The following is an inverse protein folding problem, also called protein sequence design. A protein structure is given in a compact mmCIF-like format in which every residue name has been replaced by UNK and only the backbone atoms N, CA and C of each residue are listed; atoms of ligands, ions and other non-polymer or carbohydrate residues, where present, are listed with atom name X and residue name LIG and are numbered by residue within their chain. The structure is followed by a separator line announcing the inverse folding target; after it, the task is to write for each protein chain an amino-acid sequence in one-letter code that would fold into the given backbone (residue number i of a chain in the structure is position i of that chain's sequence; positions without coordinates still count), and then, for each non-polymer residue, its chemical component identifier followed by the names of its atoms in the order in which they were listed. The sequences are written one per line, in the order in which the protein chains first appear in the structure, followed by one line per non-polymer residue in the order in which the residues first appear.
data_IF_379263588808
#
_entry.id   IF_379263588808
#
_cell.length_a   1.000
_cell.length_b   1.000
_cell.length_c   1.000
_cell.angle_alpha   90.00
_cell.angle_beta   90.00
_cell.angle_gamma   90.00
#
_symmetry.space_group_name_H-M   'P 1'
#
loop_
_entity.id
_entity.type
_entity.pdbx_description
1 polymer ?
#
# COMPACT_ATOMS: atom_id res chain seq x y z
N UNK A 1 -16.78 14.07 4.19
CA UNK A 1 -16.09 13.33 4.31
C UNK A 1 -14.73 13.72 5.03
N UNK A 2 -13.88 13.15 5.67
CA UNK A 2 -12.71 13.45 6.22
C UNK A 2 -11.69 12.18 6.02
N UNK A 3 -11.00 12.74 5.31
CA UNK A 3 -9.86 11.37 4.81
C UNK A 3 -8.53 12.20 5.87
N UNK A 4 -7.39 11.08 6.58
CA UNK A 4 -6.01 10.96 7.18
C UNK A 4 -4.73 10.76 6.15
N UNK A 5 -3.95 11.69 6.12
CA UNK A 5 -2.55 11.07 5.42
C UNK A 5 -1.22 11.65 6.29
N UNK A 6 -0.67 11.01 5.98
CA UNK A 6 1.00 11.18 6.15
C UNK A 6 1.38 10.64 8.04
N UNK A 7 2.25 10.82 8.91
CA UNK A 7 2.34 10.59 9.94
C UNK A 7 1.28 9.87 10.79
N UNK A 8 0.45 10.80 10.91
CA UNK A 8 -1.30 10.19 11.63
C UNK A 8 -1.76 9.16 11.57
N UNK A 9 -1.46 8.35 10.22
CA UNK A 9 -2.25 7.05 9.88
C UNK A 9 -1.07 5.99 10.40
N UNK A 10 -0.32 6.46 10.75
CA UNK A 10 0.52 5.27 11.33
C UNK A 10 1.92 5.11 9.97
N UNK A 11 1.95 5.46 9.50
CA UNK A 11 3.28 5.50 8.46
C UNK A 11 4.81 6.85 9.07
N UNK A 12 5.50 5.89 8.58
CA UNK A 12 7.04 6.50 8.82
C UNK A 12 7.75 6.55 7.60
N UNK A 13 7.95 8.24 7.50
CA UNK A 13 8.96 8.51 6.07
C UNK A 13 8.35 9.59 5.05
N UNK A 14 9.08 10.75 4.56
CA UNK A 14 8.41 11.25 3.94
C UNK A 14 8.09 10.85 2.66
N UNK A 15 8.50 9.66 1.97
CA UNK A 15 7.50 9.45 0.72
C UNK A 15 6.70 8.12 1.05
N UNK A 16 6.61 7.65 1.79
CA UNK A 16 5.25 7.24 2.60
C UNK A 16 4.15 8.02 2.54
N UNK A 17 4.50 9.36 3.76
CA UNK A 17 3.82 10.12 4.00
C UNK A 17 2.76 10.46 2.73
N UNK A 18 3.78 10.99 1.55
CA UNK A 18 3.43 11.30 0.36
C UNK A 18 2.57 10.63 -0.57
N UNK A 19 2.74 8.89 -0.44
CA UNK A 19 2.29 7.93 -0.90
C UNK A 19 1.03 7.90 -0.34
N UNK A 20 0.51 8.24 0.91
CA UNK A 20 -0.95 8.23 1.76
C UNK A 20 -1.43 9.51 1.23
N UNK A 21 -0.84 10.63 1.09
CA UNK A 21 -1.42 11.69 0.48
C UNK A 21 -2.10 11.66 -0.53
N UNK A 22 -1.15 11.23 -1.62
CA UNK A 22 -1.65 11.05 -2.72
C UNK A 22 -2.94 10.06 -3.01
N UNK A 23 -3.01 8.80 -2.02
CA UNK A 23 -4.22 8.17 -2.11
C UNK A 23 -5.08 8.73 -1.67
N UNK A 24 -4.90 9.58 -0.25
CA UNK A 24 -6.20 10.01 -0.02
C UNK A 24 -7.09 11.14 -0.80
N UNK A 25 -6.29 11.59 -1.62
CA UNK A 25 -6.48 12.72 -2.69
C UNK A 25 -6.84 12.27 -3.60
N UNK A 26 -6.73 11.20 -4.22
CA UNK A 26 -7.04 9.67 -5.23
C UNK A 26 -8.66 9.85 -4.90
N UNK A 27 -8.69 9.13 -3.75
CA UNK A 27 -9.91 8.32 -3.16
C UNK A 27 -10.75 9.71 -3.10
N UNK A 28 -10.80 10.84 -2.69
CA UNK A 28 -11.63 12.33 -2.14
C UNK A 28 -12.28 12.31 -3.56
N UNK A 29 -11.44 12.78 -4.91
CA UNK A 29 -11.68 13.04 -6.15
C UNK A 29 -12.63 12.18 -6.45
N UNK A 30 -12.22 10.98 -6.61
CA UNK A 30 -13.02 9.75 -7.08
C UNK A 30 -14.42 9.75 -6.23
N UNK A 31 -14.56 10.04 -5.24
CA UNK A 31 -15.85 10.45 -4.41
C UNK A 31 -16.48 11.06 -4.77
N UNK A 32 -15.68 12.68 -5.23
CA UNK A 32 -16.63 13.60 -5.53
C UNK A 32 -17.15 13.56 -6.82
N UNK A 33 -16.50 12.58 -7.70
CA UNK A 33 -17.13 12.21 -8.57
C UNK A 33 -18.19 11.43 -8.93
N UNK A 34 -18.65 11.00 -7.81
CA UNK A 34 -19.64 9.89 -8.12
C UNK A 34 -19.24 8.14 -7.92
N UNK A 35 -17.80 8.46 -8.55
CA UNK A 35 -16.87 7.00 -9.09
C UNK A 35 -16.62 6.11 -7.47
N UNK A 36 -16.78 4.94 -8.20
CA UNK A 36 -16.01 4.00 -7.04
C UNK A 36 -14.60 3.64 -7.15
N UNK A 37 -14.12 4.08 -6.32
CA UNK A 37 -12.30 4.18 -5.82
C UNK A 37 -12.03 2.73 -6.23
N UNK A 38 -10.88 2.63 -6.54
CA UNK A 38 -10.41 0.96 -7.44
C UNK A 38 -8.75 1.40 -6.09
N UNK A 39 -8.96 1.06 -5.49
CA UNK A 39 -7.86 0.73 -4.34
C UNK A 39 -6.11 -0.01 -5.38
N UNK A 40 -5.42 0.73 -5.20
CA UNK A 40 -3.72 -0.30 -5.53
C UNK A 40 -3.84 -1.19 -4.89
N UNK A 41 -3.78 -2.19 -5.99
CA UNK A 41 -3.32 -3.55 -5.74
C UNK A 41 -2.67 -3.83 -3.92
N UNK A 42 -2.69 -4.98 -3.24
CA UNK A 42 -1.36 -5.26 -2.32
C UNK A 42 -0.02 -5.82 -2.30
N UNK A 43 0.35 -6.09 -3.81
CA UNK A 43 1.28 -6.21 -4.14
C UNK A 43 2.02 -5.60 -4.46
N UNK A 44 1.48 -3.97 -4.54
CA UNK A 44 2.74 -2.99 -4.85
C UNK A 44 2.88 -2.10 -3.70
N UNK A 45 3.74 -1.09 -3.74
CA UNK A 45 4.25 -0.33 -2.41
C UNK A 45 3.29 0.49 -1.87
N UNK A 46 1.83 1.21 -2.54
CA UNK A 46 1.14 1.54 -2.22
C UNK A 46 -0.22 1.01 -1.63
N UNK A 47 -0.54 -0.09 -2.12
CA UNK A 47 -1.08 -0.92 -1.69
C UNK A 47 -0.98 -1.52 -0.45
N UNK A 48 0.64 -2.07 0.03
CA UNK A 48 1.10 -2.38 1.06
C UNK A 48 0.65 -1.74 2.09
N UNK A 49 1.23 -0.14 2.00
CA UNK A 49 0.93 0.60 2.78
C UNK A 49 -0.53 0.95 3.39
N UNK A 50 -1.28 1.10 2.61
CA UNK A 50 -2.66 0.84 2.38
C UNK A 50 -3.13 0.08 3.42
N UNK A 51 -3.16 -1.28 2.82
CA UNK A 51 -3.54 -2.61 3.67
C UNK A 51 -2.72 -2.70 4.89
N UNK A 52 -1.74 -2.13 5.01
CA UNK A 52 -1.36 -2.01 6.91
C UNK A 52 -1.96 -1.14 7.57
N UNK A 53 -2.26 -0.10 7.00
CA UNK A 53 -2.84 1.30 7.91
C UNK A 53 -3.94 0.89 7.84
N UNK A 54 -5.02 0.18 7.32
CA UNK A 54 -6.77 0.42 7.60
C UNK A 54 -6.52 -1.04 7.86
N UNK A 55 -5.75 -2.20 7.71
CA UNK A 55 -6.33 -3.97 8.17
C UNK A 55 -5.39 -3.91 9.31
N UNK A 56 -4.35 -3.77 8.95
CA UNK A 56 -2.96 -4.19 10.49
C UNK A 56 -3.46 -4.42 11.80
N UNK A 57 -4.43 -2.95 12.40
CA UNK A 57 -4.87 -3.93 13.89
C UNK A 57 -6.22 -4.66 13.76
N UNK A 58 -6.65 -5.14 12.99
CA UNK A 58 -7.93 -5.55 12.81
C UNK A 58 -7.40 -7.54 13.22
N UNK A 59 -5.85 -7.42 13.04
CA UNK A 59 -6.16 -9.03 13.30
C UNK A 59 -5.65 -9.37 14.84
N UNK A 60 -5.83 -8.29 15.84
CA UNK A 60 -5.90 -8.10 17.42
C UNK A 60 -4.75 -8.14 18.02
N UNK A 61 -3.57 -7.31 17.48
CA UNK A 61 -2.29 -7.07 17.51
C UNK A 61 -2.81 -5.65 18.49
N UNK A 62 -2.92 -5.87 19.79
CA UNK A 62 -2.74 -4.57 20.73
C UNK A 62 -1.47 -3.25 20.54
N UNK A 63 -0.57 -3.69 19.15
CA UNK A 63 0.38 -3.32 19.00
C UNK A 63 0.75 -2.88 17.72
N UNK A 64 -0.10 -1.87 16.94
CA UNK A 64 -0.09 -1.58 15.72
C UNK A 64 0.95 -0.11 15.86
N UNK A 65 2.01 -0.36 15.15
CA UNK A 65 3.16 0.40 15.07
C UNK A 65 3.47 0.99 13.88
N UNK A 66 3.58 2.33 13.71
CA UNK A 66 4.18 3.18 12.80
C UNK A 66 5.28 2.30 12.08
N UNK A 67 5.31 2.24 10.62
CA UNK A 67 6.39 1.79 10.06
C UNK A 67 6.62 2.58 8.82
N UNK A 68 7.72 2.37 8.16
CA UNK A 68 8.26 2.61 6.94
C UNK A 68 7.59 1.50 6.01
N UNK A 69 7.79 1.79 4.73
CA UNK A 69 7.33 0.37 3.77
C UNK A 69 8.73 -0.11 3.62
N UNK A 70 8.66 -1.49 3.88
CA UNK A 70 9.47 -3.00 3.60
C UNK A 70 8.87 -4.27 3.03
N UNK A 71 9.82 -5.06 2.55
CA UNK A 71 9.55 -5.92 1.56
C UNK A 71 8.07 -7.27 2.61
N UNK A 72 8.43 -7.07 4.39
CA UNK A 72 7.60 -7.91 4.82
C UNK A 72 6.10 -7.33 4.77
N UNK A 73 5.46 -6.23 3.92
CA UNK A 73 4.25 -6.02 3.94
C UNK A 73 3.73 -6.20 3.12
N UNK A 74 4.47 -7.17 1.99
CA UNK A 74 4.26 -7.02 0.48
C UNK A 74 3.61 -8.79 0.54
N UNK A 75 2.44 -8.83 0.02
CA UNK A 75 1.96 -10.52 -0.05
C UNK A 75 3.73 -11.54 -0.39
N UNK A 76 3.39 -12.86 0.08
CA UNK A 76 4.06 -14.10 -0.52
C UNK A 76 4.28 -14.01 -2.17
N UNK A 77 5.67 -14.49 -2.69
CA UNK A 77 5.50 -14.75 -3.88
C UNK A 77 5.14 -16.81 -3.83
N UNK A 78 4.11 -16.82 -5.15
CA UNK A 78 4.02 -17.84 -4.96
C UNK A 78 5.06 -18.56 -5.80
N UNK A 79 5.13 -20.65 -5.13
CA UNK A 79 6.16 -21.00 -5.58
C UNK A 79 7.74 -21.19 -4.91
N UNK A 80 8.70 -21.78 -4.97
CA UNK A 80 10.02 -21.63 -4.55
C UNK A 80 10.79 -20.56 -5.41
N UNK A 81 11.03 -19.51 -4.88
CA UNK A 81 11.80 -18.27 -5.06
C UNK A 81 13.60 -18.76 -4.37
N UNK A 82 14.62 -18.39 -4.93
CA UNK A 82 15.83 -18.68 -4.25
C UNK A 82 15.87 -17.19 -3.62
N UNK A 83 16.41 -17.49 -2.56
CA UNK A 83 16.53 -16.19 -1.27
C UNK A 83 17.39 -14.90 -2.33
N UNK A 84 18.26 -15.31 -3.02
CA UNK A 84 18.42 -14.02 -3.81
C UNK A 84 17.61 -12.92 -4.17
N UNK A 85 16.75 -13.70 -5.32
CA UNK A 85 15.56 -13.66 -6.42
C UNK A 85 14.27 -13.13 -5.49
N UNK A 86 14.08 -13.37 -4.25
CA UNK A 86 12.71 -13.05 -3.39
C UNK A 86 12.61 -11.51 -3.58
N UNK A 87 13.71 -10.80 -3.30
CA UNK A 87 13.43 -9.10 -3.12
C UNK A 87 13.04 -8.66 -4.81
N UNK A 88 13.96 -9.20 -5.96
CA UNK A 88 13.89 -8.31 -7.13
C UNK A 88 12.61 -8.83 -7.92
N UNK A 89 12.31 -9.88 -7.58
CA UNK A 89 11.01 -10.79 -7.99
C UNK A 89 9.74 -9.99 -7.53
N UNK A 90 9.62 -9.75 -6.33
CA UNK A 90 8.52 -9.18 -5.41
C UNK A 90 8.34 -7.88 -5.64
N UNK A 91 9.41 -6.68 -6.23
CA UNK A 91 9.56 -5.90 -7.19
C UNK A 91 8.71 -6.11 -8.31
N UNK A 92 9.77 -6.83 -9.09
CA UNK A 92 8.81 -6.80 -10.53
C UNK A 92 7.53 -7.14 -10.40
N UNK A 93 6.99 -8.32 -9.56
CA UNK A 93 5.41 -8.17 -9.93
C UNK A 93 4.63 -6.95 -8.85
N UNK A 94 5.48 -6.19 -7.94
CA UNK A 94 4.87 -4.85 -7.68
C UNK A 94 4.87 -4.02 -8.95
N UNK A 95 6.01 -3.55 -9.44
CA UNK A 95 5.53 -2.77 -10.62
C UNK A 95 4.99 -3.42 -11.56
N UNK A 96 4.76 -4.23 -12.10
CA UNK A 96 3.60 -4.99 -13.22
C UNK A 96 1.97 -4.79 -12.78
N UNK A 97 2.24 -4.83 -11.23
CA UNK A 97 0.64 -4.63 -10.73
C UNK A 97 0.16 -3.16 -10.89
N UNK A 98 1.05 -2.42 -10.34
CA UNK A 98 1.05 -0.74 -10.17
C UNK A 98 0.90 -0.14 -11.87
N UNK A 99 1.51 -1.31 -12.88
CA UNK A 99 1.81 -1.03 -14.20
C UNK A 99 0.01 -1.04 -14.32
N UNK A 100 -0.81 -1.84 -14.01
CA UNK A 100 -1.65 -2.56 -14.38
C UNK A 100 -3.16 -2.09 -14.07
N UNK A 101 -2.14 -1.22 -12.48
CA UNK A 101 -3.50 -0.79 -11.89
C UNK A 101 -3.62 1.32 -12.46
N UNK A 102 -2.78 1.75 -13.14
CA UNK A 102 -2.54 2.59 -13.81
C UNK A 102 -3.16 2.70 -14.92
N UNK A 103 -3.16 1.78 -15.55
CA UNK A 103 -3.91 1.38 -17.27
C UNK A 103 -5.41 2.30 -17.07
N UNK A 104 -6.03 2.81 -18.16
CA UNK A 104 -7.30 3.47 -17.81
C UNK A 104 -8.36 2.20 -17.78
#
# INVERSE_FOLDING_TARGET
NIRFAGQITGVEGYVESAAIGLLAGRFMAEELAGSEHRPPPPATALGALLTHITGGHLAGADNFQPMNVNFGLFPALEGKVHKRERKPAMARRALDALTAWLAP
#
